data_IF_501977548069
#
_entry.id   IF_501977548069
#
_cell.length_a   1.000
_cell.length_b   1.000
_cell.length_c   1.000
_cell.angle_alpha   90.00
_cell.angle_beta   90.00
_cell.angle_gamma   90.00
#
_symmetry.space_group_name_H-M   'P 1'
#
loop_
_entity.id
_entity.type
_entity.pdbx_description
1 polymer ?
#
# COMPACT_ATOMS: atom_id res chain seq x y z
N UNK A 1 5.18 -36.41 40.62
CA UNK A 1 5.79 -36.29 39.77
C UNK A 1 6.74 -35.44 39.24
N UNK A 2 7.65 -34.97 39.64
CA UNK A 2 8.15 -33.77 39.12
C UNK A 2 8.81 -33.33 37.85
N UNK A 3 8.01 -32.42 36.96
CA UNK A 3 8.49 -32.74 35.49
C UNK A 3 9.68 -31.28 35.50
N UNK A 4 11.25 -32.36 35.33
CA UNK A 4 12.27 -31.96 35.11
C UNK A 4 12.12 -31.32 34.31
N UNK A 5 12.66 -29.81 34.06
CA UNK A 5 12.54 -28.61 33.22
C UNK A 5 14.59 -28.20 33.50
N UNK A 6 14.94 -29.46 33.22
CA UNK A 6 16.54 -29.55 32.78
C UNK A 6 16.74 -28.91 31.09
N UNK A 7 17.34 -27.72 31.09
CA UNK A 7 17.34 -26.87 29.78
C UNK A 7 18.71 -27.31 29.33
N UNK A 8 19.18 -28.87 29.28
CA UNK A 8 20.12 -29.48 28.91
C UNK A 8 19.64 -30.39 28.25
N UNK A 9 18.86 -30.71 27.66
CA UNK A 9 18.19 -31.68 26.66
C UNK A 9 18.06 -31.03 25.90
N UNK A 10 19.12 -31.78 24.59
CA UNK A 10 18.89 -31.68 23.26
C UNK A 10 17.44 -31.88 22.63
N UNK A 11 17.36 -30.92 21.43
CA UNK A 11 15.76 -31.00 21.29
C UNK A 11 15.40 -32.15 20.83
N UNK A 12 14.00 -32.49 20.86
CA UNK A 12 13.43 -33.54 20.45
C UNK A 12 13.63 -33.74 18.91
N UNK A 13 13.73 -34.40 18.10
CA UNK A 13 14.17 -34.59 16.49
C UNK A 13 12.95 -34.38 15.79
N UNK A 14 11.98 -34.45 16.56
CA UNK A 14 10.46 -34.21 16.13
C UNK A 14 10.03 -33.03 16.32
N UNK A 15 10.95 -32.12 17.13
CA UNK A 15 10.36 -30.97 17.53
C UNK A 15 11.78 -30.01 16.57
N UNK A 16 12.74 -31.11 15.52
CA UNK A 16 13.79 -30.32 14.63
C UNK A 16 12.82 -29.95 13.66
N UNK A 17 13.11 -28.31 13.44
CA UNK A 17 12.50 -28.03 12.45
C UNK A 17 13.07 -29.02 11.01
N UNK A 18 12.03 -29.33 9.62
CA UNK A 18 12.44 -29.96 8.13
C UNK A 18 13.59 -28.87 7.42
N UNK A 19 13.15 -27.86 8.06
CA UNK A 19 14.09 -26.67 7.23
C UNK A 19 14.97 -25.90 7.96
N UNK A 20 15.61 -25.35 7.65
CA UNK A 20 16.47 -24.19 8.30
C UNK A 20 15.81 -23.22 8.43
N UNK A 21 15.43 -22.42 9.23
CA UNK A 21 14.68 -20.72 8.81
C UNK A 21 15.73 -20.09 8.58
N UNK A 22 16.75 -20.14 7.88
CA UNK A 22 17.70 -19.55 7.21
C UNK A 22 17.39 -19.88 5.72
N UNK A 23 16.71 -21.25 5.24
CA UNK A 23 16.33 -21.36 4.19
C UNK A 23 15.03 -20.57 3.66
N UNK A 24 14.21 -20.07 4.54
CA UNK A 24 12.71 -19.28 4.13
C UNK A 24 13.51 -18.18 3.27
N UNK A 25 13.33 -18.67 2.48
CA UNK A 25 12.92 -16.72 1.14
C UNK A 25 12.36 -16.21 1.74
N UNK A 26 12.43 -15.22 2.64
CA UNK A 26 11.75 -13.90 3.15
C UNK A 26 11.58 -13.02 1.30
N UNK A 27 10.32 -13.45 0.82
CA UNK A 27 9.99 -11.47 -0.31
C UNK A 27 10.63 -10.66 0.79
N UNK A 28 11.32 -9.95 -0.16
CA UNK A 28 11.62 -8.94 0.13
C UNK A 28 10.64 -7.84 -0.03
N UNK A 29 10.44 -6.73 1.01
CA UNK A 29 9.20 -5.66 1.38
C UNK A 29 9.06 -4.73 0.22
N UNK A 30 7.87 -4.57 -0.38
CA UNK A 30 7.81 -4.16 -1.62
C UNK A 30 8.61 -2.41 -1.38
N UNK A 31 8.35 -2.09 -0.03
CA UNK A 31 8.70 -0.85 0.74
C UNK A 31 10.24 -0.12 0.46
N UNK A 32 11.22 -1.40 -0.24
CA UNK A 32 12.77 -1.23 0.15
C UNK A 32 12.83 -1.16 -1.53
N UNK A 33 11.80 -1.60 -2.33
CA UNK A 33 12.23 -1.70 -4.33
C UNK A 33 11.69 -0.33 -4.80
N UNK A 34 12.57 -0.04 -5.72
CA UNK A 34 12.28 1.26 -6.69
C UNK A 34 11.19 0.94 -7.37
N UNK A 35 10.01 0.95 -6.99
CA UNK A 35 8.60 0.85 -7.94
C UNK A 35 8.36 1.62 -8.94
N UNK A 36 7.96 1.83 -10.07
CA UNK A 36 7.91 2.90 -11.26
C UNK A 36 6.27 2.38 -11.21
N UNK A 37 5.98 3.11 -11.67
CA UNK A 37 4.50 2.66 -12.75
C UNK A 37 3.56 2.12 -12.48
N UNK A 38 2.99 1.48 -12.89
CA UNK A 38 1.64 1.08 -12.19
C UNK A 38 2.15 -0.16 -11.11
N UNK A 39 3.12 -0.53 -10.73
CA UNK A 39 3.56 -1.22 -9.81
C UNK A 39 3.65 -0.68 -8.66
N UNK A 40 4.33 0.48 -8.42
CA UNK A 40 3.88 1.81 -7.31
C UNK A 40 2.27 2.11 -7.07
N UNK A 41 1.74 2.05 -8.26
CA UNK A 41 0.27 2.63 -7.55
C UNK A 41 -0.54 1.18 -6.89
N UNK A 42 -0.20 0.07 -7.50
CA UNK A 42 -0.84 -1.29 -7.47
C UNK A 42 -0.50 -1.28 -5.58
N UNK A 43 0.85 -1.68 -5.09
CA UNK A 43 1.55 -0.93 -3.79
C UNK A 43 0.84 0.28 -2.88
N UNK A 44 0.96 1.06 -3.26
CA UNK A 44 0.07 2.79 -2.57
C UNK A 44 -1.41 1.76 -2.32
N UNK A 45 -1.84 1.07 -2.82
CA UNK A 45 -3.27 1.05 -3.00
C UNK A 45 -3.19 -0.24 -2.18
N UNK A 46 -3.01 -0.79 -2.17
CA UNK A 46 -2.37 -2.27 -0.61
C UNK A 46 -2.62 -1.26 -0.04
N UNK A 47 -1.44 -1.05 0.44
CA UNK A 47 -1.17 0.15 1.75
C UNK A 47 -2.40 0.55 2.09
N UNK A 48 -3.16 1.57 1.73
CA UNK A 48 -4.80 1.79 2.27
C UNK A 48 -5.52 0.93 2.35
N UNK A 49 -5.33 -0.15 1.93
CA UNK A 49 -6.40 -1.52 2.29
C UNK A 49 -5.96 -2.26 3.70
N UNK A 50 -4.45 -1.87 3.58
CA UNK A 50 -4.05 -2.66 5.14
C UNK A 50 -4.52 -1.53 5.92
N UNK A 51 -4.50 -0.12 5.79
CA UNK A 51 -4.78 0.80 6.53
C UNK A 51 -6.23 0.68 7.03
N UNK A 52 -7.31 0.29 6.08
CA UNK A 52 -8.68 0.08 6.00
C UNK A 52 -8.76 -0.56 7.08
N UNK A 53 -8.13 -2.18 7.07
CA UNK A 53 -8.25 -3.51 7.88
C UNK A 53 -7.42 -2.82 9.42
N UNK A 54 -6.92 -2.41 9.82
CA UNK A 54 -6.17 -1.18 11.01
C UNK A 54 -7.20 -0.93 11.48
N UNK A 55 -7.72 0.10 10.87
CA UNK A 55 -9.03 0.45 11.36
C UNK A 55 -10.38 -0.15 12.11
N UNK A 56 -10.73 -1.19 10.74
CA UNK A 56 -11.26 -2.35 11.36
C UNK A 56 -11.09 -3.03 12.61
N UNK A 57 -10.03 -3.28 12.36
CA UNK A 57 -9.39 -3.80 13.85
C UNK A 57 -9.56 -3.17 15.09
N UNK A 58 -8.83 -2.12 15.09
CA UNK A 58 -8.92 -0.70 15.94
C UNK A 58 -10.06 -0.64 16.86
N UNK A 59 -11.29 -0.79 15.81
CA UNK A 59 -12.66 -0.10 16.16
C UNK A 59 -13.30 -1.34 16.84
N UNK A 60 -12.81 -2.90 16.69
CA UNK A 60 -13.30 -3.68 17.32
C UNK A 60 -12.94 -3.88 18.26
N UNK A 61 -11.63 -3.52 18.67
CA UNK A 61 -10.60 -3.42 20.01
C UNK A 61 -10.95 -2.65 20.83
N UNK A 62 -11.18 -1.29 20.04
CA UNK A 62 -12.16 -0.30 21.25
C UNK A 62 -13.68 -0.44 21.37
N UNK A 63 -14.69 -1.29 20.91
CA UNK A 63 -15.52 -1.81 21.20
C UNK A 63 -15.82 -2.85 22.50
N UNK A 64 -14.65 -3.24 22.85
CA UNK A 64 -14.30 -4.34 23.89
C UNK A 64 -13.82 -3.68 25.12
N UNK A 65 -13.83 -2.36 24.94
CA UNK A 65 -14.04 -1.60 26.36
C UNK A 65 -15.39 -0.80 26.69
N UNK A 66 -15.36 -1.55 28.32
CA UNK A 66 -16.81 -1.06 28.39
C UNK A 66 -15.99 0.59 28.87
N UNK A 67 -17.25 1.09 28.81
CA UNK A 67 -17.48 2.81 28.60
C UNK A 67 -18.49 2.94 29.92
N UNK A 68 -19.74 2.35 29.77
CA UNK A 68 -20.49 2.53 30.70
C UNK A 68 -20.08 1.98 32.24
N UNK A 69 -18.99 1.17 32.31
CA UNK A 69 -19.03 0.74 34.13
C UNK A 69 -17.21 2.04 34.73
N UNK A 70 -16.92 2.91 33.30
CA UNK A 70 -15.98 3.68 34.17
C UNK A 70 -15.94 5.05 34.27
N UNK A 71 -16.21 5.07 35.52
CA UNK A 71 -16.71 6.40 36.60
C UNK A 71 -15.60 7.76 36.35
N UNK A 72 -14.92 7.30 35.23
CA UNK A 72 -13.76 8.46 34.87
C UNK A 72 -14.29 8.60 33.74
N UNK A 73 -15.24 8.14 32.62
CA UNK A 73 -15.55 8.40 31.36
C UNK A 73 -15.90 9.87 31.15
N UNK A 74 -15.19 10.55 29.92
CA UNK A 74 -14.89 12.15 29.59
C UNK A 74 -16.05 12.28 28.61
N UNK A 75 -16.66 11.10 28.37
CA UNK A 75 -18.44 11.40 27.60
C UNK A 75 -18.09 11.69 26.10
N UNK A 76 -19.04 12.59 24.94
CA UNK A 76 -18.95 12.06 23.73
C UNK A 76 -17.48 12.88 22.86
N UNK A 77 -16.71 14.05 24.28
CA UNK A 77 -15.70 15.10 24.17
C UNK A 77 -14.76 14.04 23.89
N UNK A 78 -14.15 12.68 24.73
CA UNK A 78 -13.31 11.66 25.21
C UNK A 78 -13.49 11.00 23.59
N UNK A 79 -14.49 10.63 23.14
CA UNK A 79 -14.69 9.77 21.62
C UNK A 79 -14.45 10.42 20.86
N UNK A 80 -14.70 11.61 20.61
CA UNK A 80 -14.31 12.13 19.03
C UNK A 80 -13.12 12.49 19.08
N UNK A 81 -12.36 12.95 20.20
CA UNK A 81 -11.05 12.83 20.53
C UNK A 81 -10.18 11.28 20.26
N UNK A 82 -10.58 10.24 21.28
CA UNK A 82 -10.27 9.16 20.72
C UNK A 82 -10.62 8.50 18.89
N UNK A 83 -11.21 9.18 18.35
CA UNK A 83 -11.86 8.79 17.35
C UNK A 83 -10.65 9.04 16.28
N UNK A 84 -10.06 10.57 16.20
CA UNK A 84 -9.56 11.18 15.86
C UNK A 84 -7.65 10.37 16.29
N UNK A 85 -7.32 9.73 17.86
CA UNK A 85 -6.28 9.46 17.50
C UNK A 85 -6.16 8.09 17.15
N UNK A 86 -7.31 6.99 17.49
CA UNK A 86 -7.21 5.84 16.50
C UNK A 86 -7.07 5.50 14.94
N UNK A 87 -7.40 7.39 14.04
CA UNK A 87 -7.06 7.07 13.05
C UNK A 87 -5.83 7.45 12.70
N UNK A 88 -5.38 8.08 13.60
CA UNK A 88 -3.85 8.39 13.24
C UNK A 88 -2.70 7.06 13.67
N UNK A 89 -3.14 5.91 14.47
CA UNK A 89 -3.04 4.88 14.90
C UNK A 89 -3.44 4.13 13.87
N UNK A 90 -4.24 3.85 13.12
CA UNK A 90 -4.17 3.25 12.14
C UNK A 90 -3.19 3.39 10.63
N UNK A 91 -3.18 4.71 10.35
CA UNK A 91 -2.57 5.25 9.63
C UNK A 91 -1.05 4.92 9.85
N UNK A 92 -0.54 5.55 10.83
CA UNK A 92 0.83 4.66 11.35
C UNK A 92 1.54 3.31 11.50
N UNK A 93 0.29 2.62 11.28
CA UNK A 93 0.74 1.22 11.83
C UNK A 93 0.36 0.85 10.08
N UNK A 94 -0.36 1.06 9.39
CA UNK A 94 -0.57 1.27 8.12
C UNK A 94 0.81 1.18 7.43
N UNK A 95 1.75 2.05 7.65
CA UNK A 95 3.33 3.13 7.41
C UNK A 95 4.17 1.73 8.11
N UNK A 96 4.34 0.83 9.35
CA UNK A 96 4.58 0.64 10.07
C UNK A 96 5.66 -0.76 9.35
N UNK A 97 7.04 -0.63 8.79
CA UNK A 97 7.42 -1.99 8.12
C UNK A 97 7.37 -3.07 9.17
N UNK A 98 7.08 -4.31 8.69
CA UNK A 98 7.17 -5.68 9.53
C UNK A 98 5.55 -6.26 9.31
N UNK A 99 4.71 -5.35 8.58
CA UNK A 99 3.02 -5.72 8.56
C UNK A 99 3.22 -6.38 7.12
N UNK A 100 2.67 -7.78 6.76
CA UNK A 100 2.81 -7.91 5.72
C UNK A 100 1.45 -8.09 4.73
N UNK A 101 0.73 -7.65 5.29
CA UNK A 101 -0.56 -7.88 4.62
C UNK A 101 -0.30 -6.75 2.95
N UNK A 102 -0.01 -5.69 3.20
CA UNK A 102 0.35 -4.84 1.91
C UNK A 102 1.01 -5.47 0.72
N UNK A 103 2.04 -6.06 1.38
CA UNK A 103 3.10 -6.90 0.76
C UNK A 103 2.27 -8.12 -0.31
N UNK A 104 1.48 -8.88 1.05
CA UNK A 104 0.61 -10.13 0.39
C UNK A 104 -0.10 -9.74 -0.54
N UNK A 105 -0.70 -9.09 -0.32
CA UNK A 105 -2.13 -8.10 -1.21
C UNK A 105 -0.83 -8.20 -2.62
N UNK A 106 -0.01 -7.14 -2.37
CA UNK A 106 0.92 -6.41 -3.77
C UNK A 106 1.76 -7.84 -4.61
N UNK A 107 2.03 -8.78 -3.67
CA UNK A 107 2.64 -10.18 -4.63
C UNK A 107 1.53 -11.28 -5.35
N UNK A 108 0.41 -11.24 -4.73
CA UNK A 108 -0.71 -11.81 -5.15
C UNK A 108 -1.21 -11.47 -6.24
N UNK A 109 -0.93 -9.69 -6.85
CA UNK A 109 -1.72 -8.95 -7.91
C UNK A 109 -0.34 -8.55 -8.47
N UNK A 110 0.92 -8.64 -8.26
CA UNK A 110 1.97 -7.95 -9.40
C UNK A 110 2.43 -8.79 -10.69
N UNK A 111 1.78 -10.17 -10.15
CA UNK A 111 2.00 -10.99 -11.75
C UNK A 111 0.84 -10.57 -12.98
N UNK A 112 -0.14 -9.81 -12.41
CA UNK A 112 -1.28 -9.54 -13.45
C UNK A 112 -0.71 -8.06 -14.20
N UNK A 113 0.31 -7.73 -13.24
CA UNK A 113 0.47 -6.29 -14.03
C UNK A 113 1.41 -6.86 -15.19
N UNK A 114 1.65 -5.65 -16.42
CA UNK A 114 1.71 -5.66 -17.60
C UNK A 114 3.65 -5.89 -16.96
N UNK A 115 4.61 -6.31 -17.82
CA UNK A 115 5.41 -6.15 -17.81
C UNK A 115 6.28 -5.10 -18.33
N UNK A 116 6.78 -4.22 -17.28
CA UNK A 116 6.94 -2.71 -18.05
C UNK A 116 8.19 -2.42 -18.54
N UNK A 117 8.03 -2.57 -20.08
CA UNK A 117 8.77 -2.70 -21.32
C UNK A 117 9.24 -1.31 -21.03
N UNK A 118 10.70 -1.30 -20.79
CA UNK A 118 11.47 -0.20 -21.14
C UNK A 118 11.49 0.51 -22.35
N UNK A 119 10.60 1.84 -22.67
CA UNK A 119 10.86 2.11 -24.02
C UNK A 119 12.11 2.43 -24.53
N UNK A 120 12.98 2.88 -23.64
CA UNK A 120 14.42 2.42 -24.38
C UNK A 120 14.94 0.79 -25.32
N UNK A 121 14.15 0.26 -24.66
CA UNK A 121 14.78 -1.08 -25.31
C UNK A 121 13.70 -1.46 -26.69
N UNK A 122 12.53 -0.31 -26.91
CA UNK A 122 11.91 -1.10 -27.98
C UNK A 122 12.30 -0.67 -29.55
N UNK A 123 12.01 -1.56 -30.92
CA UNK A 123 12.55 -0.84 -31.59
C UNK A 123 12.19 1.19 -32.16
N UNK A 124 12.91 1.10 -32.58
CA UNK A 124 12.96 3.03 -32.64
C UNK A 124 11.86 3.48 -33.31
N UNK A 125 10.85 2.50 -34.37
CA UNK A 125 9.86 2.66 -34.78
C UNK A 125 8.41 2.51 -33.60
N UNK A 126 8.89 1.67 -32.63
CA UNK A 126 7.49 1.78 -31.95
C UNK A 126 7.64 2.48 -31.05
N UNK A 127 8.93 3.58 -30.85
CA UNK A 127 9.29 4.57 -29.91
C UNK A 127 8.45 5.26 -30.66
N UNK A 128 8.88 5.96 -31.62
CA UNK A 128 7.89 7.31 -32.55
C UNK A 128 6.46 6.90 -32.64
N UNK A 129 6.00 5.59 -32.46
CA UNK A 129 4.87 5.96 -32.39
C UNK A 129 4.22 5.65 -31.16
N UNK A 130 3.95 5.26 -30.20
CA UNK A 130 4.33 5.57 -28.76
C UNK A 130 4.36 7.01 -28.33
N UNK A 131 5.14 7.84 -28.82
CA UNK A 131 5.49 9.55 -28.45
C UNK A 131 4.22 10.22 -29.82
N UNK A 132 3.81 9.90 -30.70
CA UNK A 132 3.40 10.40 -31.34
C UNK A 132 1.69 9.69 -30.39
N UNK A 133 1.38 8.85 -30.12
CA UNK A 133 -0.03 8.69 -29.92
C UNK A 133 0.01 9.65 -27.90
N UNK A 134 0.86 9.43 -27.53
CA UNK A 134 1.40 10.65 -26.09
C UNK A 134 0.56 11.86 -26.23
N UNK A 135 1.44 12.33 -27.96
CA UNK A 135 1.67 14.02 -28.31
C UNK A 135 0.24 14.01 -28.60
N UNK A 136 -0.55 13.05 -29.29
CA UNK A 136 -2.02 13.04 -29.64
C UNK A 136 -2.99 13.20 -28.21
N UNK A 137 -2.62 12.53 -27.48
CA UNK A 137 -3.70 12.19 -26.34
C UNK A 137 -3.48 13.55 -25.29
N UNK A 138 -2.53 13.91 -25.26
CA UNK A 138 -2.14 15.56 -24.57
C UNK A 138 -2.56 16.45 -25.29
N UNK A 139 -3.04 16.48 -26.70
CA UNK A 139 -3.31 17.53 -27.54
C UNK A 139 -4.80 17.51 -27.11
N UNK A 140 -5.30 16.36 -27.37
CA UNK A 140 -6.71 15.84 -26.74
C UNK A 140 -7.64 16.22 -25.66
N UNK A 141 -6.49 16.56 -24.90
CA UNK A 141 -7.17 17.08 -23.41
C UNK A 141 -6.55 18.14 -23.03
N UNK A 142 -6.32 19.28 -24.28
CA UNK A 142 -6.25 20.52 -23.80
C UNK A 142 -7.55 21.06 -24.02
N UNK A 143 -7.98 21.94 -23.22
CA UNK A 143 -9.14 22.56 -23.60
C UNK A 143 -8.83 23.10 -24.83
N UNK A 144 -10.09 23.44 -25.52
CA UNK A 144 -9.81 24.18 -27.43
C UNK A 144 -8.96 25.62 -26.79
N UNK A 145 -7.81 25.43 -27.48
CA UNK A 145 -6.83 27.03 -27.10
C UNK A 145 -7.71 27.78 -28.42
N UNK A 146 -8.89 29.16 -28.12
CA UNK A 146 -9.21 29.67 -28.75
C UNK A 146 -8.01 29.92 -29.96
N UNK A 147 -8.00 29.86 -30.72
CA UNK A 147 -6.22 30.72 -31.94
C UNK A 147 -6.42 32.59 -31.22
N UNK A 148 -5.28 32.78 -30.95
CA UNK A 148 -5.33 34.29 -30.66
C UNK A 148 -5.25 34.59 -32.19
N UNK A 149 -5.37 34.51 -33.61
CA UNK A 149 -5.60 35.17 -34.54
C UNK A 149 -6.91 35.05 -34.87
N UNK A 150 -8.04 34.36 -34.45
CA UNK A 150 -9.61 34.20 -34.71
C UNK A 150 -9.80 35.14 -33.82
N UNK A 151 -9.21 35.25 -32.47
CA UNK A 151 -9.75 36.13 -31.22
C UNK A 151 -9.51 37.90 -32.14
N UNK A 152 -7.90 38.03 -32.45
CA UNK A 152 -7.76 39.60 -33.32
C UNK A 152 -8.92 40.00 -34.53
N UNK A 153 -9.00 38.79 -34.93
CA UNK A 153 -10.13 39.15 -36.09
C UNK A 153 -11.33 39.19 -36.05
N UNK A 154 -12.19 38.40 -35.12
CA UNK A 154 -13.43 39.13 -34.11
C UNK A 154 -13.29 40.54 -33.51
N UNK A 155 -12.20 40.86 -33.20
CA UNK A 155 -12.22 42.33 -32.59
C UNK A 155 -11.93 42.96 -33.74
N UNK A 156 -11.97 42.92 -34.90
CA UNK A 156 -11.23 44.01 -36.34
C UNK A 156 -12.92 43.93 -36.60
N UNK A 157 -13.84 43.16 -36.93
CA UNK A 157 -15.10 43.64 -37.25
C UNK A 157 -16.40 44.50 -36.36
#
# INVERSE_FOLDING_TARGET
MGMDISLDKPIPQELQGRFSSSRVETRPDPSTLELTGERKKLYETAQKFQGLFFDMMLDSMRKTIPKEDNPLYGGNRQDIFEDMLYDEYAQQLAETPGMTLASDIYYSMESRLPRERDISQLPPEIQKQIRQFQKESYERSLPPSVSTSEIQQEWSR
#
